data_IF_309592924240
#
_entry.id   IF_309592924240
#
_cell.length_a   1.000
_cell.length_b   1.000
_cell.length_c   1.000
_cell.angle_alpha   90.00
_cell.angle_beta   90.00
_cell.angle_gamma   90.00
#
_symmetry.space_group_name_H-M   'P 1'
#
loop_
_entity.id
_entity.type
_entity.pdbx_description
1 polymer ?
#
# COMPACT_ATOMS: atom_id res chain seq x y z
N UNK A 1 -0.96 2.03 12.45
CA UNK A 1 -1.14 1.64 13.80
C UNK A 1 0.35 1.74 14.61
N UNK A 2 0.00 1.98 16.19
CA UNK A 2 1.43 2.17 17.36
C UNK A 2 1.90 0.97 17.72
N UNK A 3 3.19 0.78 17.14
CA UNK A 3 3.42 -0.77 18.02
C UNK A 3 4.54 -0.15 19.42
N UNK A 4 4.24 -0.42 20.53
CA UNK A 4 5.74 -0.19 21.35
C UNK A 4 5.97 -1.59 21.88
N UNK A 5 7.28 -1.54 21.81
CA UNK A 5 8.13 -2.96 22.02
C UNK A 5 9.11 -2.09 23.03
N UNK A 6 9.31 -2.73 24.05
CA UNK A 6 10.20 -1.93 25.03
C UNK A 6 10.08 -0.53 25.30
N UNK A 7 11.61 0.05 24.70
CA UNK A 7 11.71 1.46 24.90
C UNK A 7 11.36 1.64 23.47
N UNK A 8 11.04 1.27 22.46
CA UNK A 8 10.63 1.43 21.03
C UNK A 8 9.31 1.84 21.00
N UNK A 9 9.10 2.97 19.97
CA UNK A 9 7.78 3.42 19.35
C UNK A 9 7.70 3.48 17.97
N UNK A 10 7.36 2.46 17.40
CA UNK A 10 7.27 2.14 16.05
C UNK A 10 6.07 2.38 15.23
N UNK A 11 5.47 3.49 14.42
CA UNK A 11 4.72 2.83 13.46
C UNK A 11 4.37 2.76 12.42
N UNK A 12 3.58 1.82 12.11
CA UNK A 12 3.05 0.92 10.62
C UNK A 12 2.30 1.63 10.33
N UNK A 13 2.06 2.50 9.29
CA UNK A 13 1.74 3.12 8.11
C UNK A 13 1.05 4.48 8.79
N UNK A 14 0.89 4.85 7.87
CA UNK A 14 -0.49 6.20 8.14
C UNK A 14 -1.29 6.75 6.94
N UNK A 15 -2.18 6.02 6.77
CA UNK A 15 -3.03 6.60 5.61
C UNK A 15 -4.10 7.43 5.67
N UNK A 16 -4.93 7.71 5.00
CA UNK A 16 -5.92 8.52 4.75
C UNK A 16 -7.44 7.33 4.55
N UNK A 17 -8.22 7.50 5.33
CA UNK A 17 -9.48 7.22 5.30
C UNK A 17 -10.39 7.71 3.85
N UNK A 18 -10.14 6.67 2.34
CA UNK A 18 -10.71 7.14 1.47
C UNK A 18 -12.55 7.95 0.97
N UNK A 19 -12.90 7.48 2.28
CA UNK A 19 -14.72 7.23 2.20
C UNK A 19 -14.98 9.16 3.16
N UNK A 20 -14.03 9.32 3.63
CA UNK A 20 -13.93 10.78 4.17
C UNK A 20 -12.87 11.96 3.74
N UNK A 21 -13.62 12.95 3.30
CA UNK A 21 -12.86 14.06 2.76
C UNK A 21 -11.89 15.10 3.88
N UNK A 22 -10.90 15.91 3.46
CA UNK A 22 -10.60 16.73 4.60
C UNK A 22 -10.14 16.40 5.47
N UNK A 23 -9.27 17.14 6.67
CA UNK A 23 -8.58 16.73 7.53
C UNK A 23 -9.51 15.57 8.89
N UNK A 24 -10.89 15.28 8.41
CA UNK A 24 -11.36 14.16 8.55
C UNK A 24 -10.54 12.67 8.27
N UNK A 25 -10.10 12.67 6.93
CA UNK A 25 -9.58 11.57 6.35
C UNK A 25 -8.18 10.83 7.29
N UNK A 26 -7.76 12.28 7.79
CA UNK A 26 -6.63 11.79 8.85
C UNK A 26 -7.05 10.91 9.99
N UNK A 27 -5.83 9.67 10.42
CA UNK A 27 -6.25 9.21 11.58
C UNK A 27 -6.31 10.14 12.63
N UNK A 28 -6.55 9.60 14.37
CA UNK A 28 -6.72 10.72 15.33
C UNK A 28 -4.60 10.66 15.95
N UNK A 29 -3.78 11.43 15.06
CA UNK A 29 -2.81 12.07 15.30
C UNK A 29 -2.14 12.43 16.77
N UNK A 30 -3.55 12.93 17.57
CA UNK A 30 -3.53 13.44 18.79
C UNK A 30 -2.57 12.25 19.55
N UNK A 31 -3.05 11.44 19.21
CA UNK A 31 -1.82 10.11 20.15
C UNK A 31 -0.91 10.24 20.03
N UNK A 32 0.08 10.72 19.16
CA UNK A 32 1.33 11.16 18.84
C UNK A 32 1.23 12.04 19.38
N UNK A 33 0.83 12.92 19.49
CA UNK A 33 1.58 13.99 20.15
C UNK A 33 2.60 14.31 20.86
N UNK A 34 2.59 13.28 22.23
CA UNK A 34 3.62 13.72 23.35
C UNK A 34 4.88 12.06 22.91
N UNK A 35 4.49 11.76 21.96
CA UNK A 35 4.86 9.98 21.91
C UNK A 35 6.25 10.37 20.74
N UNK A 36 7.83 9.96 21.32
CA UNK A 36 8.59 10.23 20.64
C UNK A 36 8.57 8.81 19.78
N UNK A 37 8.41 9.00 18.16
CA UNK A 37 8.62 7.90 17.20
C UNK A 37 9.99 7.60 17.04
N UNK A 38 10.49 6.00 16.99
CA UNK A 38 12.01 5.86 16.94
C UNK A 38 12.07 5.32 15.15
N UNK A 39 10.63 5.13 14.70
CA UNK A 39 10.82 4.21 13.77
C UNK A 39 8.97 4.81 12.69
N UNK A 40 8.73 4.80 11.79
CA UNK A 40 7.79 4.10 10.94
C UNK A 40 8.18 3.47 9.80
N UNK A 41 7.51 2.16 9.90
CA UNK A 41 7.46 1.29 8.83
C UNK A 41 6.33 1.58 7.58
N UNK A 42 6.50 1.79 6.63
CA UNK A 42 5.19 1.49 5.50
C UNK A 42 5.68 -0.10 4.90
N UNK A 43 4.34 -0.62 5.22
CA UNK A 43 3.81 -1.53 4.33
C UNK A 43 3.60 -1.77 2.63
N UNK A 44 2.73 -1.04 2.33
CA UNK A 44 2.98 -0.57 0.77
C UNK A 44 2.61 0.92 0.31
N UNK A 45 2.61 1.29 -0.60
CA UNK A 45 2.17 2.38 -1.36
C UNK A 45 1.20 2.99 -1.66
N UNK A 46 -0.12 2.73 -1.00
CA UNK A 46 -1.56 2.91 -1.22
C UNK A 46 -2.01 3.88 -0.02
N UNK A 47 -3.06 4.85 -0.56
CA UNK A 47 -2.97 6.36 0.32
C UNK A 47 -3.68 5.81 1.54
N UNK A 48 -4.54 5.03 1.63
CA UNK A 48 -5.11 3.95 2.54
C UNK A 48 -3.79 4.34 3.81
N UNK A 49 -2.50 3.42 3.51
CA UNK A 49 -1.25 3.39 3.84
C UNK A 49 -0.31 4.91 4.10
N UNK A 50 -0.56 5.43 3.21
CA UNK A 50 0.54 6.52 3.33
C UNK A 50 0.03 8.38 3.08
N UNK A 51 -1.37 7.80 3.33
CA UNK A 51 -1.75 9.36 2.71
C UNK A 51 -1.52 10.55 3.95
N UNK A 52 -1.25 10.37 4.92
CA UNK A 52 -1.05 10.41 6.17
C UNK A 52 0.52 10.96 6.56
N UNK A 53 1.27 10.35 6.08
CA UNK A 53 2.38 9.97 6.25
C UNK A 53 3.09 11.40 6.69
N UNK A 54 2.60 12.45 5.13
CA UNK A 54 3.78 13.80 5.00
C UNK A 54 3.33 14.70 6.64
N UNK A 55 2.21 14.64 6.90
CA UNK A 55 1.43 15.20 8.30
C UNK A 55 2.27 14.48 9.66
N UNK A 56 2.43 13.64 9.51
CA UNK A 56 3.14 12.80 10.91
C UNK A 56 4.49 13.00 10.69
N UNK A 57 5.15 13.37 9.42
CA UNK A 57 6.45 13.78 9.05
C UNK A 57 7.17 15.07 9.91
N UNK A 58 6.01 16.12 9.16
CA UNK A 58 5.82 16.95 9.63
C UNK A 58 5.81 17.34 11.21
N UNK A 59 5.65 16.54 11.49
CA UNK A 59 5.46 16.30 13.53
C UNK A 59 6.51 15.93 13.75
N UNK A 60 7.15 14.20 13.48
CA UNK A 60 8.15 13.80 13.31
C UNK A 60 9.15 13.79 13.01
N UNK A 61 10.08 15.13 12.93
CA UNK A 61 11.15 15.37 11.90
C UNK A 61 12.30 15.14 12.06
N UNK A 62 12.58 14.06 12.88
CA UNK A 62 13.51 13.14 12.96
C UNK A 62 13.67 11.92 12.97
N UNK A 63 11.99 11.27 13.27
CA UNK A 63 11.71 10.25 12.80
C UNK A 63 12.40 9.54 11.69
N UNK A 64 13.09 8.40 11.41
CA UNK A 64 13.75 7.75 9.98
C UNK A 64 12.09 6.91 9.54
N UNK A 65 12.24 6.90 8.04
CA UNK A 65 10.89 5.98 7.59
C UNK A 65 11.33 4.79 7.02
N UNK A 66 11.41 3.43 7.15
CA UNK A 66 11.74 2.18 6.48
C UNK A 66 10.73 1.71 5.78
N UNK A 67 10.49 1.19 4.36
CA UNK A 67 10.12 0.40 3.29
C UNK A 67 10.27 -0.16 2.39
N UNK A 68 10.32 -1.37 1.73
CA UNK A 68 10.73 -1.74 0.52
C UNK A 68 11.54 -1.16 -0.06
N UNK A 69 12.72 -1.78 -1.15
CA UNK A 69 13.38 -0.45 -2.05
C UNK A 69 12.29 -0.21 -3.43
N UNK A 70 11.27 -1.19 -3.37
CA UNK A 70 10.23 -1.11 -4.62
C UNK A 70 9.45 0.29 -3.96
N UNK A 71 8.85 0.33 -2.58
CA UNK A 71 8.29 0.92 -2.13
C UNK A 71 8.89 2.17 -2.19
N UNK A 72 9.79 2.58 -1.65
CA UNK A 72 10.59 3.78 -1.86
C UNK A 72 11.07 4.47 -3.21
N UNK A 73 11.18 3.34 -4.47
CA UNK A 73 10.67 4.27 -6.26
C UNK A 73 9.24 4.84 -6.39
N UNK A 74 8.26 4.39 -5.12
CA UNK A 74 6.64 4.35 -6.00
C UNK A 74 6.68 6.04 -4.85
N UNK A 75 6.95 5.39 -3.44
CA UNK A 75 6.43 6.42 -2.43
C UNK A 75 5.97 7.87 -3.10
N UNK A 76 7.06 8.81 -3.51
CA UNK A 76 7.43 9.80 -3.81
C UNK A 76 6.46 10.36 -4.67
N UNK A 77 6.27 9.44 -6.07
CA UNK A 77 5.02 9.31 -7.04
C UNK A 77 3.75 9.34 -6.70
N UNK A 78 3.20 8.40 -6.03
CA UNK A 78 1.78 8.35 -4.87
C UNK A 78 1.47 9.10 -4.54
N UNK A 79 2.68 10.22 -3.62
CA UNK A 79 2.60 11.51 -2.71
C UNK A 79 2.58 12.52 -3.37
N UNK A 80 2.41 12.79 -4.62
CA UNK A 80 2.80 13.79 -4.71
C UNK A 80 1.41 13.46 -5.91
N UNK A 81 1.09 12.49 -6.67
CA UNK A 81 -0.53 11.95 -6.63
C UNK A 81 -1.17 12.81 -6.07
N UNK A 82 -1.37 12.14 -4.81
CA UNK A 82 -2.16 12.82 -3.99
C UNK A 82 -2.53 14.16 -3.89
N UNK A 83 -1.44 14.71 -3.51
CA UNK A 83 -1.12 15.94 -3.69
C UNK A 83 -2.04 16.31 -4.65
N UNK A 84 -2.12 16.32 -5.85
CA UNK A 84 -2.47 16.51 -7.14
C UNK A 84 -4.33 16.47 -6.70
N UNK A 85 -4.67 15.46 -6.67
CA UNK A 85 -5.83 14.82 -6.49
C UNK A 85 -6.43 15.77 -5.30
N UNK A 86 -5.78 15.72 -4.22
CA UNK A 86 -6.04 16.90 -2.86
C UNK A 86 -6.58 18.49 -3.87
N UNK A 87 -5.58 19.07 -4.21
CA UNK A 87 -5.56 19.90 -5.04
C UNK A 87 -7.00 20.21 -5.97
N UNK A 88 -7.37 19.62 -6.96
CA UNK A 88 -8.79 19.21 -7.41
C UNK A 88 -9.55 19.18 -6.78
N UNK A 89 -9.62 18.24 -5.88
CA UNK A 89 -10.81 18.40 -5.06
C UNK A 89 -11.30 19.61 -3.95
N UNK A 90 -10.08 20.04 -3.83
CA UNK A 90 -10.44 21.68 -3.08
C UNK A 90 -11.06 22.84 -3.96
N UNK A 91 -10.49 22.86 -5.56
CA UNK A 91 -11.04 23.61 -6.65
C UNK A 91 -12.13 23.21 -6.71
N UNK A 92 -12.85 21.86 -7.25
CA UNK A 92 -14.28 21.98 -7.61
C UNK A 92 -14.91 21.38 -6.25
N UNK A 93 -14.75 21.33 -5.42
CA UNK A 93 -16.11 20.58 -3.94
C UNK A 93 -15.67 21.53 -3.02
N UNK A 94 -15.13 21.95 -2.73
CA UNK A 94 -13.95 23.39 -2.23
C UNK A 94 -13.52 22.35 -0.47
N UNK A 95 -13.29 21.36 -0.52
CA UNK A 95 -12.89 20.79 0.52
C UNK A 95 -11.88 21.62 1.56
N UNK A 96 -11.97 21.75 2.79
CA UNK A 96 -11.55 22.04 3.85
C UNK A 96 -10.40 21.44 4.05
N UNK A 97 -9.36 22.27 4.36
CA UNK A 97 -7.73 22.08 4.78
C UNK A 97 -6.94 20.67 3.50
N UNK A 98 -7.48 20.99 2.86
CA UNK A 98 -6.79 20.31 1.39
C UNK A 98 -5.76 21.06 0.55
N UNK A 99 -4.86 21.17 0.17
CA UNK A 99 -4.15 19.85 0.22
C UNK A 99 -3.68 19.68 1.71
N UNK A 100 -3.46 18.57 2.03
CA UNK A 100 -2.87 18.49 3.57
C UNK A 100 -1.48 18.52 3.70
N UNK A 101 -0.71 18.02 2.40
CA UNK A 101 0.64 18.64 2.14
C UNK A 101 0.89 18.92 0.53
N UNK A 102 2.24 19.84 0.25
CA UNK A 102 1.99 20.05 -0.57
C UNK A 102 3.05 19.31 -1.44
N UNK A 103 3.83 19.81 -2.95
CA UNK A 103 4.77 19.12 -3.77
C UNK A 103 6.45 19.48 -2.79
N UNK A 104 6.13 20.39 -2.83
CA UNK A 104 7.61 20.89 -1.87
C UNK A 104 7.72 20.32 -0.54
N UNK A 105 6.65 20.14 0.22
CA UNK A 105 7.05 19.23 1.40
C UNK A 105 7.45 17.39 1.04
N UNK A 106 6.65 17.09 0.00
CA UNK A 106 6.94 15.86 -0.27
C UNK A 106 8.77 15.94 -0.67
N UNK A 107 9.00 17.03 -1.64
CA UNK A 107 10.42 16.61 -2.21
C UNK A 107 11.42 16.77 -0.46
N UNK A 108 10.99 17.68 0.34
CA UNK A 108 11.91 17.68 1.42
C UNK A 108 12.17 16.71 2.06
N UNK A 109 10.52 15.31 2.12
CA UNK A 109 10.89 14.19 2.88
C UNK A 109 11.89 13.48 1.70
N UNK A 110 11.88 12.92 1.01
CA UNK A 110 12.77 12.08 0.00
C UNK A 110 13.80 11.45 0.51
N UNK A 111 14.44 12.24 1.44
CA UNK A 111 15.50 12.02 1.53
C UNK A 111 15.44 10.88 3.43
N UNK A 112 14.46 10.82 3.65
CA UNK A 112 14.28 10.09 4.88
C UNK A 112 13.77 8.80 5.01
N UNK A 113 12.97 8.49 3.33
CA UNK A 113 13.13 7.17 2.92
C UNK A 113 14.37 6.43 2.73
N UNK A 114 14.05 5.08 3.94
CA UNK A 114 15.24 4.38 3.50
C UNK A 114 15.22 3.10 3.26
N UNK A 115 15.67 2.63 2.08
CA UNK A 115 14.40 1.02 1.47
C UNK A 115 15.49 -0.03 2.35
N UNK A 116 14.54 -0.82 2.32
CA UNK A 116 15.11 -2.53 2.85
C UNK A 116 14.55 -3.30 1.43
N UNK A 117 16.01 -4.38 1.41
CA UNK A 117 15.50 -5.92 0.49
C UNK A 117 14.71 -6.95 1.05
N UNK A 118 13.42 -7.27 1.00
CA UNK A 118 13.45 -8.42 1.26
C UNK A 118 14.22 -9.13 1.94
N UNK A 119 13.87 -10.27 2.79
CA UNK A 119 14.08 -11.13 3.80
C UNK A 119 15.75 -10.98 4.32
N UNK A 120 16.20 -9.66 4.37
CA UNK A 120 17.18 -8.61 4.88
C UNK A 120 16.99 -8.53 6.17
N UNK A 121 17.70 -8.72 7.23
CA UNK A 121 17.81 -8.55 8.41
C UNK A 121 18.05 -7.08 8.79
N UNK A 122 17.03 -5.80 9.51
CA UNK A 122 17.57 -4.88 9.97
C UNK A 122 17.64 -4.74 11.20
N UNK A 123 18.78 -4.44 12.59
CA UNK A 123 18.47 -3.97 13.68
C UNK A 123 18.02 -2.95 14.14
N UNK A 124 17.45 -2.43 14.74
CA UNK A 124 16.51 -0.87 15.54
C UNK A 124 16.97 -0.82 16.89
N UNK A 125 17.99 0.06 17.11
CA UNK A 125 18.38 0.04 18.67
C UNK A 125 17.43 1.25 19.45
N UNK A 126 17.04 0.85 20.16
CA UNK A 126 16.15 1.95 21.51
C UNK A 126 17.70 2.05 22.43
N UNK A 127 17.47 2.69 23.26
CA UNK A 127 18.25 3.08 24.52
C UNK A 127 18.39 1.51 25.00
N UNK A 128 17.37 0.66 25.64
CA UNK A 128 17.70 -0.77 26.09
C UNK A 128 17.18 -2.20 25.34
N UNK A 129 16.27 -1.85 24.36
CA UNK A 129 16.11 -2.41 23.58
C UNK A 129 16.43 -2.66 22.35
N UNK A 130 16.53 -3.70 22.04
CA UNK A 130 16.82 -3.98 20.10
C UNK A 130 16.08 -4.85 19.72
N UNK A 131 15.27 -4.78 18.58
CA UNK A 131 14.75 -5.39 17.42
C UNK A 131 15.31 -5.70 16.48
N UNK A 132 15.06 -7.12 15.55
CA UNK A 132 15.57 -7.52 14.34
C UNK A 132 14.19 -7.32 13.62
N UNK A 133 14.26 -6.58 12.61
CA UNK A 133 13.13 -6.47 11.60
C UNK A 133 13.47 -6.95 10.18
N UNK A 134 12.31 -7.80 9.36
CA UNK A 134 12.60 -8.39 8.40
C UNK A 134 11.17 -7.91 7.58
N UNK A 135 11.34 -7.87 6.07
CA UNK A 135 10.23 -7.54 5.60
C UNK A 135 10.47 -8.83 4.47
N UNK A 136 8.76 -9.34 4.16
CA UNK A 136 9.03 -10.46 3.55
C UNK A 136 7.52 -9.98 2.44
N UNK A 137 7.35 -10.47 0.81
CA UNK A 137 6.47 -9.96 0.00
C UNK A 137 5.36 -10.49 0.38
N UNK A 138 4.27 -9.81 0.37
CA UNK A 138 2.92 -9.51 0.82
C UNK A 138 1.88 -10.25 -0.33
N UNK A 139 2.36 -10.05 -1.82
CA UNK A 139 1.52 -10.17 -3.02
C UNK A 139 0.49 -9.47 -3.76
N UNK A 140 0.60 -7.96 -2.76
CA UNK A 140 -0.83 -7.36 -2.60
C UNK A 140 -0.62 -6.23 -3.88
N UNK A 141 0.76 -5.63 -3.88
CA UNK A 141 1.20 -4.70 -4.84
C UNK A 141 2.48 -4.51 -5.15
N UNK A 142 2.98 -3.72 -5.71
CA UNK A 142 4.58 -3.86 -5.99
C UNK A 142 5.06 -3.14 -4.84
N UNK A 143 6.37 -3.99 -4.16
CA UNK A 143 6.49 -3.15 -2.99
C UNK A 143 6.06 -3.46 -2.01
N UNK A 144 4.57 -4.61 -1.95
CA UNK A 144 3.88 -4.67 -0.52
C UNK A 144 4.95 -5.96 0.09
N UNK A 145 4.72 -5.31 1.56
CA UNK A 145 5.62 -6.48 2.34
C UNK A 145 4.39 -6.69 3.55
N UNK A 146 4.62 -7.92 4.24
CA UNK A 146 4.35 -8.42 5.89
C UNK A 146 5.84 -7.87 6.09
N UNK A 147 5.37 -7.71 7.85
CA UNK A 147 6.64 -6.83 8.59
C UNK A 147 6.82 -8.40 9.85
N UNK A 148 7.81 -8.75 10.03
CA UNK A 148 8.43 -9.99 11.02
C UNK A 148 9.44 -8.88 11.83
N UNK A 149 9.12 -8.91 13.12
CA UNK A 149 9.98 -8.14 13.90
C UNK A 149 9.92 -9.57 15.22
N UNK A 150 11.56 -9.60 15.77
CA UNK A 150 12.00 -10.64 16.91
C UNK A 150 12.70 -9.48 17.56
N UNK A 151 11.60 -9.76 19.33
CA UNK A 151 12.44 -8.61 20.58
C UNK A 151 12.71 -10.08 21.48
N UNK A 152 13.94 -10.77 21.67
CA UNK A 152 14.47 -11.94 21.97
C UNK A 152 13.98 -12.76 22.06
N UNK A 153 12.74 -13.75 22.36
CA UNK A 153 12.65 -14.73 22.09
C UNK A 153 11.68 -14.51 21.57
N UNK A 154 10.74 -13.43 21.56
CA UNK A 154 9.30 -12.84 21.27
C UNK A 154 9.32 -12.83 19.41
N UNK A 155 8.13 -13.60 19.01
CA UNK A 155 8.13 -13.03 17.32
C UNK A 155 6.89 -12.13 17.18
N UNK A 156 6.81 -11.12 16.58
CA UNK A 156 5.33 -10.38 15.71
C UNK A 156 5.63 -10.53 14.36
N UNK A 157 4.34 -11.04 13.82
CA UNK A 157 4.21 -10.82 12.54
C UNK A 157 2.84 -9.78 11.85
N UNK A 158 3.54 -9.27 11.31
CA UNK A 158 2.19 -8.42 10.55
C UNK A 158 2.31 -8.43 8.84
N UNK A 159 0.75 -8.66 8.42
CA UNK A 159 0.71 -9.10 7.17
C UNK A 159 0.62 -7.66 6.56
N UNK A 160 0.41 -6.38 6.64
CA UNK A 160 0.06 -5.97 5.61
C UNK A 160 -1.74 -6.21 4.88
N UNK A 161 -1.42 -5.74 3.71
CA UNK A 161 -2.49 -5.93 3.10
C UNK A 161 -1.69 -7.41 2.29
N UNK A 162 -2.41 -8.61 1.97
CA UNK A 162 -2.00 -9.56 1.74
C UNK A 162 -2.87 -10.19 0.58
N UNK A 163 -2.14 -10.51 -0.68
CA UNK A 163 -2.86 -11.23 -1.57
C UNK A 163 -1.79 -12.80 -1.72
N UNK A 164 -1.74 -14.04 -1.80
CA UNK A 164 -1.58 -15.34 -1.19
C UNK A 164 -1.72 -15.23 -2.93
N UNK A 165 -2.49 -15.74 -3.88
CA UNK A 165 -2.92 -15.69 -5.40
C UNK A 165 -1.69 -14.81 -6.32
N UNK A 166 -0.72 -15.44 -6.89
CA UNK A 166 0.18 -15.32 -7.96
C UNK A 166 -1.19 -14.27 -9.14
N UNK A 167 -0.42 -12.99 -9.31
CA UNK A 167 -0.75 -12.03 -10.29
C UNK A 167 -0.22 -12.53 -11.57
N UNK A 168 -0.28 -11.73 -12.62
CA UNK A 168 0.60 -11.64 -14.02
C UNK A 168 1.80 -10.83 -13.43
N UNK A 169 1.60 -9.89 -12.65
CA UNK A 169 2.54 -8.89 -12.39
C UNK A 169 3.49 -9.20 -11.35
N UNK A 170 3.04 -10.07 -10.09
CA UNK A 170 3.79 -10.04 -9.40
C UNK A 170 2.62 -11.78 -8.67
N UNK A 171 4.05 -12.42 -7.83
CA UNK A 171 4.10 -13.72 -7.29
C UNK A 171 3.13 -13.15 -5.68
N UNK A 172 2.08 -14.32 -5.70
CA UNK A 172 1.35 -14.42 -4.23
C UNK A 172 2.32 -14.32 -3.07
N UNK A 173 2.00 -13.53 -1.63
CA UNK A 173 2.82 -13.68 -0.80
C UNK A 173 2.77 -15.37 -0.37
N UNK A 174 3.95 -15.80 0.31
CA UNK A 174 4.77 -16.72 0.84
C UNK A 174 5.27 -16.50 2.16
N UNK A 175 4.63 -17.01 3.22
CA UNK A 175 5.31 -16.37 4.57
C UNK A 175 5.69 -17.18 5.46
N UNK A 176 6.90 -17.14 6.16
CA UNK A 176 7.60 -18.30 7.05
C UNK A 176 6.37 -18.98 7.56
N UNK A 177 6.39 -20.19 7.99
CA UNK A 177 5.99 -21.11 8.46
C UNK A 177 6.81 -21.16 10.04
N UNK A 178 5.68 -21.21 11.46
CA UNK A 178 6.42 -21.25 11.78
C UNK A 178 5.73 -20.69 13.42
N UNK A 179 6.68 -20.88 14.45
CA UNK A 179 5.28 -19.90 15.81
C UNK A 179 5.60 -18.79 15.75
N UNK A 180 4.76 -17.88 15.95
CA UNK A 180 4.60 -16.94 16.06
C UNK A 180 3.58 -16.19 17.32
N UNK A 181 4.39 -15.23 18.14
CA UNK A 181 3.44 -14.66 19.73
C UNK A 181 2.64 -14.07 19.40
N UNK A 182 2.64 -13.28 18.25
CA UNK A 182 1.71 -12.14 17.77
C UNK A 182 1.30 -12.06 16.34
N UNK A 183 0.31 -12.15 16.02
CA UNK A 183 -0.16 -12.42 14.78
C UNK A 183 -1.46 -11.15 14.50
N UNK A 184 -0.63 -9.89 13.51
CA UNK A 184 -1.64 -9.30 13.14
C UNK A 184 -2.01 -9.16 11.93
N UNK A 185 -3.01 -9.49 11.31
CA UNK A 185 -3.84 -9.85 10.05
C UNK A 185 -4.77 -8.76 9.46
N UNK A 186 -4.65 -8.28 8.17
CA UNK A 186 -5.34 -8.00 7.48
C UNK A 186 -7.25 -8.96 7.69
N UNK A 187 -8.23 -8.30 7.55
CA UNK A 187 -9.42 -9.32 7.29
C UNK A 187 -10.70 -8.60 6.38
N UNK A 188 -10.14 -7.84 5.49
CA UNK A 188 -11.15 -6.75 4.63
C UNK A 188 -11.78 -8.12 3.60
N UNK A 189 -11.24 -8.94 3.65
CA UNK A 189 -12.63 -9.96 3.02
C UNK A 189 -12.87 -10.88 3.90
N UNK A 190 -12.84 -10.93 5.08
CA UNK A 190 -12.63 -12.16 6.57
C UNK A 190 -14.44 -12.67 6.63
N UNK A 191 -15.37 -11.64 5.91
CA UNK A 191 -16.58 -12.71 5.62
C UNK A 191 -17.47 -12.57 4.67
N UNK A 192 -16.15 -12.60 3.39
CA UNK A 192 -16.29 -12.51 2.31
C UNK A 192 -16.69 -13.79 1.93
N UNK A 193 -17.55 -14.72 1.43
CA UNK A 193 -17.17 -16.25 0.80
C UNK A 193 -17.13 -16.02 -0.68
N UNK A 194 -16.14 -16.68 -1.26
CA UNK A 194 -15.90 -16.50 -2.70
C UNK A 194 -17.41 -17.45 -3.66
N UNK A 195 -18.04 -16.74 -4.36
CA UNK A 195 -19.22 -18.03 -5.12
C UNK A 195 -18.53 -18.58 -5.86
N UNK A 196 -19.02 -20.29 -5.57
CA UNK A 196 -18.12 -21.38 -6.47
C UNK A 196 -18.54 -20.82 -7.89
N UNK A 197 -17.23 -21.20 -8.68
CA UNK A 197 -17.52 -21.58 -10.18
C UNK A 197 -16.90 -19.61 -10.63
N UNK A 198 -16.65 -19.00 -9.82
CA UNK A 198 -16.31 -17.38 -9.74
C UNK A 198 -14.94 -17.28 -9.62
N UNK A 199 -14.26 -18.09 -10.15
CA UNK A 199 -12.80 -18.05 -10.35
C UNK A 199 -12.06 -16.84 -11.30
N UNK A 200 -10.83 -16.31 -10.95
CA UNK A 200 -10.42 -15.50 -11.75
C UNK A 200 -10.27 -15.67 -13.48
N UNK A 201 -10.27 -16.61 -13.49
CA UNK A 201 -9.82 -17.05 -14.99
C UNK A 201 -11.43 -16.55 -15.85
N UNK A 202 -12.57 -16.87 -15.50
CA UNK A 202 -13.79 -17.16 -15.68
C UNK A 202 -14.35 -15.30 -15.67
N UNK A 203 -13.85 -14.73 -14.97
CA UNK A 203 -14.04 -12.95 -14.92
C UNK A 203 -13.51 -12.77 -16.28
N UNK A 204 -11.93 -12.85 -16.40
CA UNK A 204 -11.10 -12.15 -17.15
C UNK A 204 -11.53 -12.40 -18.53
N UNK A 205 -12.10 -14.05 -18.42
CA UNK A 205 -12.92 -14.22 -19.91
C UNK A 205 -13.59 -13.08 -20.39
N UNK A 206 -14.90 -13.05 -19.41
CA UNK A 206 -16.24 -12.45 -19.45
C UNK A 206 -15.54 -10.84 -19.44
N UNK A 207 -15.10 -10.24 -19.02
CA UNK A 207 -14.16 -8.72 -18.96
C UNK A 207 -14.02 -8.71 -20.51
N UNK A 208 -13.17 -9.32 -20.59
CA UNK A 208 -12.63 -9.49 -22.64
C UNK A 208 -14.00 -9.42 -23.32
N UNK A 209 -14.55 -10.45 -23.28
CA UNK A 209 -15.77 -10.75 -24.02
C UNK A 209 -16.73 -9.49 -23.66
N UNK A 210 -16.96 -8.84 -23.08
CA UNK A 210 -17.94 -7.73 -22.76
C UNK A 210 -17.21 -6.62 -23.12
N UNK A 211 -15.66 -6.59 -23.51
CA UNK A 211 -15.03 -5.35 -24.33
C UNK A 211 -15.30 -5.60 -25.68
N UNK A 212 -15.05 -6.97 -26.04
CA UNK A 212 -15.09 -7.18 -27.43
C UNK A 212 -16.49 -6.77 -28.09
N UNK A 213 -17.54 -6.85 -27.16
CA UNK A 213 -19.22 -6.73 -27.48
C UNK A 213 -19.30 -5.37 -27.76
N UNK A 214 -18.77 -4.70 -26.66
CA UNK A 214 -18.81 -3.19 -26.49
C UNK A 214 -18.14 -2.46 -27.98
N UNK A 215 -16.79 -2.68 -28.26
CA UNK A 215 -15.90 -2.24 -29.53
C UNK A 215 -16.78 -2.80 -31.13
N UNK A 216 -17.13 -3.77 -30.71
CA UNK A 216 -18.02 -4.10 -31.97
C UNK A 216 -19.48 -3.87 -32.06
N UNK A 217 -19.79 -2.94 -31.59
CA UNK A 217 -21.30 -2.29 -31.36
C UNK A 217 -20.88 -0.66 -31.72
N UNK A 218 -19.47 -0.40 -31.72
CA UNK A 218 -19.24 1.27 -31.85
C UNK A 218 -19.31 1.82 -30.61
N UNK A 219 -19.35 1.02 -29.07
CA UNK A 219 -19.11 1.55 -28.01
C UNK A 219 -17.72 2.29 -27.54
N UNK A 220 -17.69 2.52 -26.49
CA UNK A 220 -15.92 2.47 -25.23
C UNK A 220 -16.65 1.82 -24.03
N UNK A 221 -15.77 1.13 -23.95
CA UNK A 221 -15.65 0.41 -22.13
C UNK A 221 -14.62 1.57 -21.74
N UNK A 222 -15.92 1.65 -20.23
CA UNK A 222 -15.11 2.40 -19.20
C UNK A 222 -14.78 1.49 -18.24
N UNK A 223 -13.32 0.99 -17.48
CA UNK A 223 -12.81 0.37 -16.54
C UNK A 223 -12.08 1.28 -15.74
N UNK A 224 -12.99 1.65 -14.15
CA UNK A 224 -12.38 2.32 -13.38
C UNK A 224 -11.54 1.47 -12.24
N UNK A 225 -10.68 1.75 -12.25
CA UNK A 225 -8.93 1.22 -11.48
C UNK A 225 -7.84 1.51 -10.89
N UNK A 226 -7.83 1.71 -9.48
CA UNK A 226 -6.53 2.10 -8.98
C UNK A 226 -5.21 2.05 -10.22
N UNK A 227 -4.76 2.98 -9.67
CA UNK A 227 -3.53 3.77 -10.42
C UNK A 227 -1.66 2.93 -10.32
N UNK A 228 -2.06 2.09 -8.86
CA UNK A 228 -1.09 1.41 -8.38
C UNK A 228 -1.80 -0.03 -8.38
N UNK A 229 -1.34 -1.19 -9.01
CA UNK A 229 -1.18 -2.61 -8.81
C UNK A 229 -2.56 -2.94 -9.85
N UNK A 230 -3.86 -2.75 -9.79
CA UNK A 230 -4.77 -3.01 -10.48
C UNK A 230 -4.67 -2.50 -11.98
N UNK A 231 -4.31 -1.36 -12.45
CA UNK A 231 -3.54 -0.71 -13.93
C UNK A 231 -3.01 -1.65 -14.87
N UNK A 232 -1.68 -2.27 -14.27
CA UNK A 232 -0.67 -2.66 -14.61
C UNK A 232 -1.20 -4.34 -14.55
N UNK A 233 -2.13 -4.73 -13.69
CA UNK A 233 -2.66 -6.66 -13.64
C UNK A 233 -3.66 -6.08 -15.01
N UNK A 234 -4.55 -5.37 -15.17
CA UNK A 234 -5.02 -5.51 -16.57
C UNK A 234 -4.58 -5.18 -17.71
N UNK A 235 -3.66 -3.94 -18.00
CA UNK A 235 -3.09 -4.00 -18.95
C UNK A 235 -2.29 -5.19 -19.52
N UNK A 236 -1.25 -5.95 -18.42
CA UNK A 236 -1.05 -6.71 -18.91
C UNK A 236 -1.62 -8.23 -18.97
N UNK A 237 -2.82 -8.51 -18.62
CA UNK A 237 -4.04 -9.35 -19.26
C UNK A 237 -4.92 -8.87 -21.16
N UNK A 238 -4.43 -7.57 -20.98
CA UNK A 238 -4.98 -7.06 -22.50
C UNK A 238 -4.05 -7.65 -23.76
N UNK A 239 -2.85 -6.72 -23.22
CA UNK A 239 -1.45 -7.25 -24.14
C UNK A 239 -1.82 -8.74 -24.76
N UNK A 240 -1.60 -9.60 -23.57
CA UNK A 240 -1.79 -10.97 -23.87
C UNK A 240 -3.04 -11.36 -24.43
N UNK A 241 -4.38 -11.31 -23.89
CA UNK A 241 -5.51 -11.57 -24.78
C UNK A 241 -5.25 -10.75 -25.90
N UNK A 242 -5.11 -9.69 -26.51
CA UNK A 242 -4.55 -9.00 -27.50
C UNK A 242 -3.57 -9.68 -28.45
N UNK A 243 -2.34 -10.23 -28.25
CA UNK A 243 -1.28 -11.12 -28.90
C UNK A 243 -1.74 -12.37 -29.06
N UNK A 244 -2.60 -12.96 -28.74
CA UNK A 244 -3.43 -14.56 -28.30
C UNK A 244 -5.15 -14.04 -29.54
N UNK A 245 -5.23 -12.73 -29.89
CA UNK A 245 -6.14 -12.92 -30.72
C UNK A 245 -7.60 -12.99 -30.11
N UNK A 246 -7.64 -12.65 -28.50
CA UNK A 246 -8.91 -13.06 -27.59
C UNK A 246 -9.09 -11.80 -27.45
N UNK A 247 -8.95 -10.65 -27.73
CA UNK A 247 -8.92 -8.94 -27.75
C UNK A 247 -9.59 -8.02 -28.89
N UNK A 248 -10.28 -7.72 -29.44
CA UNK A 248 -10.25 -6.97 -30.73
C UNK A 248 -9.04 -5.99 -30.18
N UNK A 249 -8.65 -5.14 -31.69
CA UNK A 249 -7.65 -4.07 -31.76
C UNK A 249 -8.38 -2.56 -31.34
N UNK A 250 -8.21 -2.17 -30.38
CA UNK A 250 -8.68 -0.62 -29.90
C UNK A 250 -7.59 0.17 -29.16
N UNK A 251 -8.04 1.61 -29.44
CA UNK A 251 -7.28 1.97 -28.49
C UNK A 251 -7.62 1.51 -26.84
N UNK A 252 -6.26 1.49 -26.31
CA UNK A 252 -6.30 1.68 -25.01
C UNK A 252 -5.46 2.94 -23.83
#
# INVERSE_FOLDING_TARGET
>A
MLLQIGDLNILVDCGLNPKTPGLGALPDLKLLRDVHLDLIIITHCHLDHIGGLPVVMRQHPKTPVLLTQSSRMLIEKMLHNSANVMQKQKEEDNIPGYPLFTHQEIEGLVHRFNGLDFKKIKKIKGKRTEIELMFHPSGHVAGATAVEIHHGLRKIFLTGDVLFEHLRTLKGAHFPIGHFDTLIIETTRGMTERAYGKERVHEIARLIDSINDTIANGGSFLLPVYALGRMQELLAFFHDARRFGRLIDCPM
#
